data_IF_082720878004
#
_entry.id   IF_082720878004
#
_cell.length_a   1.000
_cell.length_b   1.000
_cell.length_c   1.000
_cell.angle_alpha   90.00
_cell.angle_beta   90.00
_cell.angle_gamma   90.00
#
_symmetry.space_group_name_H-M   'P 1'
#
loop_
_entity.id
_entity.type
_entity.pdbx_description
1 polymer ?
#
# COMPACT_ATOMS: atom_id res chain seq x y z
N UNK A 1 55.15 -43.73 13.60
CA UNK A 1 55.17 -42.01 13.61
C UNK A 1 54.52 -41.54 12.35
N UNK A 2 54.37 -42.42 11.57
CA UNK A 2 53.36 -41.74 10.19
C UNK A 2 52.12 -42.09 9.79
N UNK A 3 51.31 -42.76 10.79
CA UNK A 3 49.75 -42.46 11.06
C UNK A 3 49.19 -41.50 11.74
N UNK A 4 49.89 -40.80 12.68
CA UNK A 4 49.77 -39.92 13.95
C UNK A 4 49.32 -38.98 12.47
N UNK A 5 50.52 -38.22 11.98
CA UNK A 5 50.52 -37.07 10.86
C UNK A 5 49.17 -36.85 10.09
N UNK A 6 48.40 -38.25 9.64
CA UNK A 6 47.23 -38.41 8.68
C UNK A 6 46.29 -37.95 9.20
N UNK A 7 46.00 -38.09 10.52
CA UNK A 7 44.92 -37.76 11.10
C UNK A 7 44.77 -36.10 11.33
N UNK A 8 45.91 -35.62 11.62
CA UNK A 8 46.06 -34.28 11.94
C UNK A 8 45.49 -33.33 11.15
N UNK A 9 45.56 -34.09 9.58
CA UNK A 9 45.80 -33.16 8.37
C UNK A 9 44.27 -32.94 8.00
N UNK A 10 43.42 -34.26 8.07
CA UNK A 10 42.57 -34.52 7.83
C UNK A 10 41.44 -33.62 8.93
N UNK A 11 41.94 -33.52 10.16
CA UNK A 11 40.56 -33.06 10.93
C UNK A 11 40.69 -31.16 10.58
N UNK A 12 42.04 -30.77 9.82
CA UNK A 12 42.05 -29.15 9.54
C UNK A 12 41.28 -28.75 8.35
N UNK A 13 40.51 -30.13 7.43
CA UNK A 13 39.97 -30.07 6.23
C UNK A 13 38.59 -29.32 6.56
N UNK A 14 38.14 -29.95 8.19
CA UNK A 14 36.46 -29.63 8.42
C UNK A 14 36.37 -28.43 8.74
N UNK A 15 36.84 -27.15 9.43
CA UNK A 15 37.23 -26.34 9.59
C UNK A 15 36.51 -24.96 8.40
N UNK A 16 36.24 -24.80 7.52
CA UNK A 16 36.25 -24.50 6.15
C UNK A 16 35.01 -23.90 5.70
N UNK A 17 33.78 -24.38 6.26
CA UNK A 17 32.21 -24.37 5.89
C UNK A 17 31.70 -23.37 6.93
N UNK A 18 31.79 -22.13 7.23
CA UNK A 18 31.14 -21.11 7.89
C UNK A 18 31.07 -19.83 7.97
N UNK A 19 31.38 -19.51 6.73
CA UNK A 19 31.20 -17.88 6.54
C UNK A 19 30.19 -17.99 5.93
N UNK A 20 29.06 -17.77 7.22
CA UNK A 20 27.50 -17.48 6.70
C UNK A 20 27.62 -16.09 5.63
N UNK A 21 27.19 -15.86 4.54
CA UNK A 21 27.19 -15.07 3.75
C UNK A 21 25.90 -13.72 4.78
N UNK A 22 26.20 -13.35 4.92
CA UNK A 22 25.65 -11.62 5.24
C UNK A 22 24.91 -11.19 4.10
N UNK A 23 23.76 -11.28 4.46
CA UNK A 23 22.99 -11.15 3.29
C UNK A 23 22.51 -9.18 3.25
N UNK A 24 23.13 -8.68 2.24
CA UNK A 24 23.04 -7.84 2.53
C UNK A 24 21.35 -6.66 2.94
N UNK A 25 21.56 -5.66 3.47
CA UNK A 25 20.22 -4.98 4.15
C UNK A 25 19.06 -5.33 2.88
N UNK A 26 17.80 -5.41 2.84
CA UNK A 26 16.89 -4.96 1.77
C UNK A 26 17.20 -3.88 1.58
N UNK A 27 16.61 -2.99 0.09
CA UNK A 27 16.73 -1.96 -0.15
C UNK A 27 15.05 -1.62 -0.04
N UNK A 28 14.79 0.23 1.05
CA UNK A 28 13.28 0.22 1.00
C UNK A 28 12.68 1.00 -0.04
N UNK A 29 11.47 0.99 -0.17
CA UNK A 29 11.07 1.78 -0.78
C UNK A 29 9.75 2.60 0.17
N UNK A 30 9.42 3.69 -0.37
CA UNK A 30 8.12 4.59 0.26
C UNK A 30 7.42 5.12 -1.11
N UNK A 31 5.99 5.47 -0.59
CA UNK A 31 5.20 6.10 -1.72
C UNK A 31 5.73 7.39 -2.05
N UNK A 32 6.78 8.08 -1.56
CA UNK A 32 7.12 9.17 -1.41
C UNK A 32 6.29 10.53 -1.39
N UNK A 33 6.73 11.53 -1.09
CA UNK A 33 5.56 12.71 -1.22
C UNK A 33 4.62 13.21 -2.14
N UNK A 34 3.54 13.14 -1.71
CA UNK A 34 2.19 13.81 -2.78
C UNK A 34 2.52 15.12 -2.70
N UNK A 35 3.39 15.38 -3.66
CA UNK A 35 3.84 16.93 -4.13
C UNK A 35 3.10 17.47 -5.81
N UNK A 36 1.72 16.91 -5.92
CA UNK A 36 1.25 16.86 -7.36
C UNK A 36 0.30 17.71 -6.85
N UNK A 37 -0.36 18.65 -7.86
CA UNK A 37 -1.28 19.79 -7.86
C UNK A 37 -2.34 18.91 -7.74
N UNK A 38 -3.34 18.83 -7.35
CA UNK A 38 -4.68 17.74 -7.17
C UNK A 38 -6.04 18.94 -7.36
N UNK A 39 -6.95 18.28 -7.95
CA UNK A 39 -8.31 19.28 -8.35
C UNK A 39 -8.69 19.27 -6.73
N UNK A 40 -9.44 21.20 -6.90
CA UNK A 40 -9.78 21.75 -5.22
C UNK A 40 -11.26 21.14 -5.68
N UNK A 41 -11.41 20.12 -4.20
CA UNK A 41 -12.58 19.77 -4.02
C UNK A 41 -13.90 20.57 -2.78
N UNK A 42 -15.19 20.34 -2.80
CA UNK A 42 -15.56 21.30 -1.93
C UNK A 42 -15.25 21.04 -0.61
N UNK A 43 -15.11 21.92 0.52
CA UNK A 43 -15.13 21.45 1.70
C UNK A 43 -16.02 20.59 2.31
N UNK A 44 -15.87 19.21 3.33
CA UNK A 44 -16.53 18.78 3.98
C UNK A 44 -16.71 18.70 5.31
N UNK A 45 -17.77 18.12 6.26
CA UNK A 45 -17.82 18.17 7.74
C UNK A 45 -16.95 16.93 7.81
N UNK A 46 -16.20 16.97 8.89
CA UNK A 46 -15.25 15.71 9.76
C UNK A 46 -16.00 14.53 9.35
N UNK A 47 -15.37 13.77 9.16
CA UNK A 47 -15.80 12.30 9.05
C UNK A 47 -14.39 11.34 9.80
N UNK A 48 -14.55 10.29 10.24
CA UNK A 48 -13.84 9.03 10.91
C UNK A 48 -13.40 8.10 10.03
N UNK A 49 -12.46 7.92 10.02
CA UNK A 49 -11.74 6.92 8.59
C UNK A 49 -11.18 5.72 9.75
N UNK A 50 -11.67 4.55 8.99
CA UNK A 50 -11.22 3.23 9.68
C UNK A 50 -10.65 2.71 8.11
N UNK A 51 -9.74 1.94 8.51
CA UNK A 51 -8.97 1.49 7.29
C UNK A 51 -8.11 -0.04 7.81
N UNK A 52 -8.80 -1.31 6.73
CA UNK A 52 -8.36 -2.79 7.20
C UNK A 52 -7.54 -2.78 5.69
N UNK A 53 -6.71 -3.75 5.70
CA UNK A 53 -6.08 -4.47 4.60
C UNK A 53 -6.05 -6.30 4.63
N UNK A 54 -6.09 -6.48 3.51
CA UNK A 54 -5.92 -7.97 3.36
C UNK A 54 -4.42 -8.36 4.25
N UNK A 55 -5.00 -9.68 5.11
CA UNK A 55 -3.51 -10.14 5.71
C UNK A 55 -2.18 -9.71 5.42
N UNK A 56 -1.85 -10.42 4.10
CA UNK A 56 -0.68 -10.27 3.36
C UNK A 56 -0.35 -8.96 2.75
N UNK A 57 -1.00 -7.97 2.99
CA UNK A 57 -0.73 -6.34 3.02
C UNK A 57 -0.66 -5.93 4.11
N UNK A 58 0.35 -6.86 5.28
CA UNK A 58 0.24 -5.82 6.82
C UNK A 58 1.40 -6.03 6.87
N UNK A 59 2.25 -6.55 6.12
CA UNK A 59 3.87 -6.71 6.44
C UNK A 59 4.88 -5.94 5.13
N UNK A 60 5.99 -5.73 5.28
CA UNK A 60 6.75 -5.27 4.39
C UNK A 60 7.13 -5.80 3.45
N UNK A 61 6.15 -6.71 2.81
CA UNK A 61 7.14 -7.57 1.88
C UNK A 61 6.39 -6.95 0.40
N UNK A 62 6.85 -6.45 -0.90
CA UNK A 62 6.78 -6.46 -1.91
C UNK A 62 6.24 -7.58 -3.14
N UNK A 63 4.77 -7.26 -3.02
CA UNK A 63 4.22 -8.52 -4.17
C UNK A 63 4.63 -8.38 -5.37
N UNK A 64 4.74 -9.46 -6.45
CA UNK A 64 4.26 -9.60 -7.48
C UNK A 64 3.70 -10.68 -7.75
N UNK A 65 3.20 -10.47 -9.40
CA UNK A 65 2.47 -11.94 -10.09
C UNK A 65 2.60 -11.58 -11.20
N UNK A 66 2.42 -12.96 -11.94
CA UNK A 66 2.05 -12.68 -13.90
C UNK A 66 1.00 -13.32 -13.98
N UNK A 67 0.38 -12.46 -15.10
CA UNK A 67 -0.99 -12.27 -15.21
C UNK A 67 -1.38 -12.52 -13.73
N UNK A 68 -2.67 -13.46 -14.19
CA UNK A 68 -3.64 -13.99 -12.84
C UNK A 68 -3.22 -15.11 -12.21
N UNK A 69 -2.09 -15.49 -12.05
CA UNK A 69 -1.73 -16.56 -11.10
C UNK A 69 -2.00 -16.55 -10.22
N UNK A 70 -2.26 -17.66 -9.15
CA UNK A 70 -2.81 -18.09 -7.77
C UNK A 70 -1.49 -17.52 -7.34
N UNK A 71 -0.22 -17.45 -7.84
CA UNK A 71 0.94 -17.87 -6.66
C UNK A 71 2.05 -16.07 -6.85
N UNK A 72 1.61 -15.55 -6.01
CA UNK A 72 2.05 -14.27 -5.64
C UNK A 72 3.70 -14.58 -5.39
N UNK A 73 4.42 -13.62 -5.31
CA UNK A 73 6.15 -13.49 -4.92
C UNK A 73 6.23 -12.58 -4.42
N UNK A 74 7.19 -12.33 -3.77
CA UNK A 74 7.54 -11.72 -3.11
C UNK A 74 9.26 -11.10 -3.62
N UNK A 75 9.59 -9.92 -3.91
CA UNK A 75 11.06 -9.96 -3.96
C UNK A 75 11.91 -9.79 -3.02
N UNK A 76 12.98 -10.80 -3.20
CA UNK A 76 14.16 -11.36 -2.53
C UNK A 76 14.82 -9.81 -1.79
N UNK A 77 15.65 -8.90 -1.79
CA UNK A 77 16.20 -7.62 -1.46
C UNK A 77 15.60 -6.35 -1.73
N UNK A 78 13.80 -6.53 -2.20
CA UNK A 78 13.41 -5.12 -2.21
C UNK A 78 12.49 -5.08 -0.84
N UNK A 79 11.99 -3.77 0.15
CA UNK A 79 11.23 -3.83 1.06
C UNK A 79 10.30 -2.46 0.96
N UNK A 80 9.08 -2.53 1.62
CA UNK A 80 8.43 -1.47 1.65
C UNK A 80 8.90 -1.01 2.97
N UNK A 81 8.96 0.44 2.91
CA UNK A 81 9.69 1.48 4.43
C UNK A 81 8.66 1.19 5.42
N UNK A 82 7.45 1.11 5.13
CA UNK A 82 6.48 0.38 6.44
C UNK A 82 5.05 -0.16 5.40
N UNK A 83 4.39 -1.00 5.84
CA UNK A 83 3.34 -2.30 5.33
C UNK A 83 2.70 -1.52 4.41
N UNK A 84 2.40 -1.66 3.18
CA UNK A 84 1.30 -1.54 2.18
C UNK A 84 0.04 -1.14 2.92
N UNK A 85 -0.59 -1.14 3.73
CA UNK A 85 -1.48 -0.97 4.64
C UNK A 85 -1.07 0.50 4.85
N UNK A 86 -0.70 0.40 5.87
CA UNK A 86 0.15 1.87 6.62
C UNK A 86 0.19 3.07 5.52
N UNK A 87 1.60 2.60 4.28
CA UNK A 87 1.24 3.58 3.46
C UNK A 87 0.38 4.28 2.83
N UNK A 88 -0.83 3.19 2.27
CA UNK A 88 -1.74 3.83 1.78
C UNK A 88 -2.91 4.69 1.73
N UNK A 89 -3.24 3.75 3.79
CA UNK A 89 -3.70 4.56 4.21
C UNK A 89 -3.32 6.09 4.43
N UNK A 90 -2.26 5.81 5.13
CA UNK A 90 -1.21 7.62 4.97
C UNK A 90 -1.93 8.10 4.37
N UNK A 91 -1.47 8.24 2.80
CA UNK A 91 -1.71 8.75 1.08
C UNK A 91 -3.34 9.03 1.55
N UNK A 92 -4.48 8.31 1.61
CA UNK A 92 -5.22 8.33 1.50
C UNK A 92 -6.04 9.62 2.50
N UNK A 93 -5.49 9.51 4.20
CA UNK A 93 -5.58 10.31 5.15
C UNK A 93 -5.20 11.88 4.68
N UNK A 94 -4.21 12.16 3.93
CA UNK A 94 -3.40 13.18 3.54
C UNK A 94 -4.49 13.56 2.29
N UNK A 95 -4.79 12.75 1.33
CA UNK A 95 -5.86 13.47 0.40
C UNK A 95 -7.17 13.92 0.84
N UNK A 96 -7.58 13.25 1.75
CA UNK A 96 -8.76 13.79 2.07
C UNK A 96 -9.07 14.82 2.96
N UNK A 97 -7.47 15.12 3.85
CA UNK A 97 -7.61 16.17 5.30
C UNK A 97 -7.83 17.32 4.12
N UNK A 98 -7.70 17.57 3.21
CA UNK A 98 -7.44 18.63 1.92
C UNK A 98 -8.61 19.20 1.97
N UNK A 99 -9.92 18.51 2.33
CA UNK A 99 -11.31 18.71 2.19
C UNK A 99 -12.19 19.01 3.47
N UNK A 100 -11.55 18.21 4.45
CA UNK A 100 -12.07 18.36 5.83
C UNK A 100 -11.38 17.52 6.75
N UNK A 101 -11.47 17.28 8.18
CA UNK A 101 -10.74 16.86 9.50
C UNK A 101 -11.45 15.66 8.80
N UNK A 102 -10.03 14.55 8.87
CA UNK A 102 -9.90 13.30 9.15
C UNK A 102 -9.82 12.61 10.46
N UNK A 103 -10.86 12.22 11.24
CA UNK A 103 -10.38 11.63 12.57
C UNK A 103 -10.25 10.33 12.77
N UNK A 104 -9.78 9.61 13.42
CA UNK A 104 -9.75 8.51 14.15
C UNK A 104 -10.87 7.69 14.62
N UNK A 105 -10.41 6.33 15.00
CA UNK A 105 -12.14 5.35 15.41
C UNK A 105 -12.76 6.28 16.29
N UNK A 106 -12.51 6.52 17.12
CA UNK A 106 -13.16 7.62 18.53
C UNK A 106 -14.05 8.62 18.06
N UNK A 107 -14.75 8.62 17.92
CA UNK A 107 -15.89 9.51 17.25
C UNK A 107 -17.45 8.97 17.49
N UNK A 108 -17.67 10.43 17.50
CA UNK A 108 -19.89 9.99 18.20
C UNK A 108 -20.68 9.57 16.97
N UNK A 109 -21.73 8.89 17.24
CA UNK A 109 -22.36 8.34 16.55
C UNK A 109 -22.80 9.34 15.34
N UNK A 110 -22.99 10.26 15.82
CA UNK A 110 -23.28 11.46 14.27
C UNK A 110 -22.27 11.85 13.27
N UNK A 111 -20.55 11.54 13.57
CA UNK A 111 -19.57 11.83 12.53
C UNK A 111 -19.82 10.68 11.17
N UNK A 112 -19.99 10.87 10.54
CA UNK A 112 -19.69 10.06 9.04
C UNK A 112 -18.61 9.36 9.29
N UNK A 113 -18.74 7.80 9.18
CA UNK A 113 -17.58 6.77 9.04
C UNK A 113 -17.31 6.38 7.73
N UNK A 114 -16.43 6.74 7.54
CA UNK A 114 -15.54 5.91 6.03
C UNK A 114 -14.88 4.65 6.75
N UNK A 115 -15.02 3.27 6.01
CA UNK A 115 -14.79 2.20 6.39
C UNK A 115 -14.16 1.68 4.69
N UNK A 116 -12.56 1.69 4.95
CA UNK A 116 -11.73 1.31 3.65
C UNK A 116 -11.27 0.42 4.06
N UNK A 117 -11.56 -0.45 2.45
CA UNK A 117 -10.21 -1.90 3.26
C UNK A 117 -9.24 -2.24 1.40
N UNK A 118 -8.12 -2.22 1.60
CA UNK A 118 -7.05 -2.74 1.03
C UNK A 118 -7.57 -3.77 0.92
N UNK A 119 -7.94 -4.58 -0.74
CA UNK A 119 -7.96 -6.01 -0.97
C UNK A 119 -6.50 -6.37 -1.87
N UNK A 120 -6.52 -5.51 -2.54
CA UNK A 120 -5.02 -6.30 -3.93
C UNK A 120 -3.91 -4.40 -3.69
N UNK A 121 -2.37 -4.72 -3.66
CA UNK A 121 -1.69 -3.91 -3.85
C UNK A 121 -0.55 -5.23 -4.24
N UNK A 122 0.01 -4.77 -5.47
CA UNK A 122 0.62 -5.29 -6.11
C UNK A 122 1.45 -5.16 -7.63
N UNK A 123 2.41 -5.52 -7.78
CA UNK A 123 3.01 -5.36 -9.32
C UNK A 123 2.44 -6.44 -10.53
N UNK A 124 1.73 -6.65 -11.42
CA UNK A 124 1.68 -7.25 -12.19
C UNK A 124 2.28 -7.58 -13.27
N UNK A 125 2.83 -8.57 -13.63
CA UNK A 125 3.68 -8.91 -15.13
C UNK A 125 2.39 -9.48 -15.86
N UNK A 126 2.52 -8.73 -17.36
CA UNK A 126 2.10 -10.21 -18.71
C UNK A 126 3.21 -11.10 -18.56
N UNK A 127 2.40 -12.06 -19.54
CA UNK A 127 2.92 -13.47 -18.98
C UNK A 127 4.20 -13.32 -19.76
N UNK A 128 4.54 -12.87 -20.97
CA UNK A 128 5.78 -12.59 -21.36
C UNK A 128 6.78 -11.47 -20.96
N UNK A 129 6.80 -11.06 -19.79
CA UNK A 129 7.56 -10.61 -19.08
C UNK A 129 7.59 -8.46 -19.00
N UNK A 130 7.63 -8.71 -20.55
CA UNK A 130 7.51 -7.47 -21.44
C UNK A 130 6.75 -6.08 -20.73
N UNK A 131 6.37 -6.18 -20.13
CA UNK A 131 5.28 -4.92 -19.29
C UNK A 131 4.93 -5.41 -17.89
N UNK A 132 4.86 -4.66 -16.92
CA UNK A 132 3.61 -4.83 -15.79
C UNK A 132 3.09 -3.53 -15.61
N UNK A 133 2.39 -3.74 -14.17
CA UNK A 133 1.45 -2.79 -14.02
C UNK A 133 1.25 -2.80 -12.44
N UNK A 134 1.35 -1.50 -11.66
CA UNK A 134 0.98 -1.87 -10.46
C UNK A 134 -0.54 -1.76 -10.00
N UNK A 135 -1.46 -2.79 -9.68
CA UNK A 135 -2.75 -2.29 -9.39
C UNK A 135 -3.32 -2.67 -7.74
N UNK A 136 -3.93 -1.49 -7.56
CA UNK A 136 -4.48 -1.22 -6.24
C UNK A 136 -6.37 -1.47 -5.96
N UNK A 137 -6.44 -2.37 -5.39
CA UNK A 137 -8.25 -2.45 -4.92
C UNK A 137 -8.35 -2.21 -3.57
N UNK A 138 -9.23 -0.99 -3.74
CA UNK A 138 -9.89 -0.99 -2.56
C UNK A 138 -11.43 -0.77 -2.48
N UNK A 139 -12.46 -1.03 -1.34
CA UNK A 139 -13.49 -0.92 -1.36
C UNK A 139 -13.60 -0.19 -0.39
N UNK A 140 -14.88 0.75 -0.48
CA UNK A 140 -14.65 2.17 0.74
C UNK A 140 -16.91 1.79 1.00
N UNK A 141 -16.74 1.67 1.98
CA UNK A 141 -18.43 1.98 2.60
C UNK A 141 -18.27 3.52 3.78
N UNK A 142 -19.37 3.91 2.94
CA UNK A 142 -19.92 4.87 4.30
C UNK A 142 -21.41 5.01 4.63
N UNK A 143 -20.39 5.49 6.00
CA UNK A 143 -21.88 5.19 7.24
C UNK A 143 -22.18 5.96 7.67
N UNK A 144 -23.54 6.32 8.12
CA UNK A 144 -24.19 7.47 8.93
C UNK A 144 -24.86 6.80 10.21
N UNK A 145 -24.47 6.87 11.68
CA UNK A 145 -24.56 6.24 12.52
C UNK A 145 -24.48 4.65 11.98
N UNK A 146 -25.43 4.13 12.36
CA UNK A 146 -25.73 2.52 11.80
C UNK A 146 -25.83 2.05 10.24
N UNK A 147 -26.33 3.45 9.31
CA UNK A 147 -27.15 2.84 8.01
C UNK A 147 -25.54 3.57 7.00
N UNK A 148 -25.72 2.29 5.89
CA UNK A 148 -24.86 2.62 5.07
C UNK A 148 -25.51 3.21 3.40
N UNK A 149 -25.19 4.78 3.89
CA UNK A 149 -25.35 5.38 2.27
C UNK A 149 -24.78 5.33 1.52
N UNK A 150 -23.22 4.77 1.28
CA UNK A 150 -23.37 4.54 -0.03
C UNK A 150 -22.07 4.06 -0.14
N UNK A 151 -21.43 3.23 -1.46
CA UNK A 151 -20.00 2.14 -0.98
C UNK A 151 -19.64 2.32 -2.43
N UNK A 152 -18.64 1.96 -2.64
CA UNK A 152 -17.67 2.26 -3.75
C UNK A 152 -16.47 0.91 -3.68
N UNK A 153 -16.31 0.66 -4.97
CA UNK A 153 -15.52 -0.26 -5.48
C UNK A 153 -14.53 0.16 -6.11
N UNK A 154 -13.24 0.80 -5.88
CA UNK A 154 -11.84 1.18 -6.39
C UNK A 154 -10.80 0.36 -7.06
N UNK A 155 -10.79 0.51 -8.52
CA UNK A 155 -9.69 -0.54 -9.24
C UNK A 155 -9.02 0.30 -9.75
N UNK A 156 -7.76 0.47 -9.60
CA UNK A 156 -6.37 1.02 -10.40
C UNK A 156 -5.52 0.06 -10.86
N UNK A 157 -5.35 0.53 -11.81
CA UNK A 157 -4.27 -0.03 -13.05
C UNK A 157 -3.01 0.86 -13.41
N UNK A 158 -1.79 1.44 -13.08
CA UNK A 158 -1.07 1.90 -13.46
C UNK A 158 -0.06 1.62 -14.24
N UNK A 159 0.54 1.58 -15.32
CA UNK A 159 1.65 0.91 -15.76
C UNK A 159 2.87 1.36 -15.38
N UNK A 160 3.75 0.52 -15.22
CA UNK A 160 5.10 0.40 -14.48
C UNK A 160 5.81 1.10 -15.95
N UNK A 161 6.86 1.69 -15.53
CA UNK A 161 7.74 2.66 -16.67
C UNK A 161 8.96 1.43 -16.59
N UNK A 162 9.37 1.24 -15.99
CA UNK A 162 10.21 -0.38 -15.84
C UNK A 162 9.74 -1.87 -15.52
N UNK A 163 10.24 -3.10 -15.62
CA UNK A 163 9.86 -4.10 -15.44
C UNK A 163 10.70 -4.80 -14.47
N UNK A 164 10.97 -3.87 -13.35
CA UNK A 164 11.98 -4.03 -11.73
C UNK A 164 10.68 -3.93 -10.61
N UNK A 165 11.48 -3.87 -9.47
CA UNK A 165 10.78 -3.24 -8.43
C UNK A 165 10.43 -1.52 -8.40
N UNK A 166 11.52 -0.78 -9.01
CA UNK A 166 11.59 0.70 -9.02
C UNK A 166 10.19 0.75 -9.87
N UNK A 167 10.13 0.50 -11.26
CA UNK A 167 8.98 0.54 -11.86
C UNK A 167 7.86 0.39 -11.05
N UNK A 168 7.80 -1.13 -10.08
CA UNK A 168 6.58 -1.53 -9.55
C UNK A 168 6.31 -0.11 -8.82
N UNK A 169 6.93 0.01 -7.69
CA UNK A 169 6.56 0.90 -7.07
C UNK A 169 6.18 2.42 -7.61
N UNK A 170 6.87 3.18 -8.80
CA UNK A 170 6.30 4.03 -9.20
C UNK A 170 4.86 4.34 -9.98
N UNK A 171 4.44 2.84 -10.41
CA UNK A 171 3.11 2.28 -11.24
C UNK A 171 2.33 2.00 -9.67
N UNK A 172 2.69 1.92 -8.42
CA UNK A 172 1.87 1.91 -7.39
C UNK A 172 1.75 3.14 -6.58
N UNK A 173 2.72 3.74 -6.53
CA UNK A 173 2.55 5.30 -6.41
C UNK A 173 1.23 6.14 -6.82
N UNK A 174 1.83 6.01 -8.25
CA UNK A 174 0.59 6.59 -9.40
C UNK A 174 -0.94 5.64 -9.14
N UNK A 175 -1.07 4.54 -8.88
CA UNK A 175 -2.09 4.28 -8.38
C UNK A 175 -3.00 4.27 -7.32
N UNK A 176 -2.12 4.52 -5.94
CA UNK A 176 -2.55 5.16 -4.79
C UNK A 176 -2.91 6.35 -5.22
N UNK A 177 -2.50 7.43 -5.51
CA UNK A 177 -2.58 8.54 -5.78
C UNK A 177 -4.20 8.55 -6.85
N UNK A 178 -4.09 7.95 -7.84
CA UNK A 178 -4.81 7.95 -8.45
C UNK A 178 -6.41 7.11 -8.03
N UNK A 179 -6.73 6.43 -6.88
CA UNK A 179 -7.41 5.86 -6.40
C UNK A 179 -7.71 6.91 -4.85
N UNK A 180 -6.42 7.64 -4.25
CA UNK A 180 -7.41 8.54 -3.20
C UNK A 180 -7.62 9.63 -3.65
N UNK A 181 -7.67 10.18 -5.40
CA UNK A 181 -8.79 11.71 -5.64
C UNK A 181 -10.01 10.47 -6.45
N UNK A 182 -9.92 9.21 -6.86
CA UNK A 182 -11.29 8.86 -6.55
C UNK A 182 -12.09 8.55 -5.54
N UNK A 183 -11.21 8.72 -4.36
CA UNK A 183 -12.27 7.95 -3.10
C UNK A 183 -12.49 9.68 -2.57
N UNK A 184 -11.85 10.47 -2.98
CA UNK A 184 -11.87 11.98 -2.26
C UNK A 184 -13.04 12.75 -3.23
N UNK A 185 -13.03 12.21 -4.48
CA UNK A 185 -14.34 13.16 -4.87
C UNK A 185 -15.73 12.33 -5.26
N UNK A 186 -15.85 10.72 -5.26
CA UNK A 186 -17.12 9.93 -4.59
C UNK A 186 -17.37 10.65 -3.30
N UNK A 187 -16.37 11.04 -2.15
CA UNK A 187 -16.89 11.21 -0.92
C UNK A 187 -17.59 13.05 -1.05
N UNK A 188 -16.80 13.87 -1.92
CA UNK A 188 -17.49 15.25 -2.09
C UNK A 188 -18.89 14.98 -3.05
N UNK A 189 -19.17 13.76 -3.39
CA UNK A 189 -20.10 13.99 -4.37
C UNK A 189 -21.73 13.50 -2.93
N UNK A 190 -20.95 12.44 -2.28
CA UNK A 190 -21.67 12.06 -1.28
C UNK A 190 -22.13 12.57 -0.21
N UNK A 191 -21.18 13.19 0.39
CA UNK A 191 -21.20 13.69 2.00
C UNK A 191 -22.03 15.61 1.40
N UNK A 192 -22.77 16.04 1.83
CA UNK A 192 -23.56 17.10 1.44
C UNK A 192 -22.50 18.45 2.19
N UNK A 193 -22.01 19.26 1.92
CA UNK A 193 -21.15 20.86 1.94
C UNK A 193 -21.58 20.84 3.66
N UNK A 194 -20.20 21.33 4.10
CA UNK A 194 -20.62 21.48 5.49
C UNK A 194 -21.74 22.66 5.55
N UNK A 195 -22.73 22.97 6.47
CA UNK A 195 -23.85 23.95 6.32
C UNK A 195 -22.65 25.37 6.30
N UNK A 196 -23.31 26.38 5.66
CA UNK A 196 -22.77 27.63 5.49
C UNK A 196 -23.09 28.05 7.04
N UNK A 197 -21.45 28.43 7.60
CA UNK A 197 -21.80 29.06 9.09
C UNK A 197 -22.59 30.25 8.80
N UNK A 198 -24.01 29.65 9.30
CA UNK A 198 -24.43 31.23 9.74
C UNK A 198 -24.97 32.31 10.14
N UNK A 199 -23.97 33.24 9.50
CA UNK A 199 -23.50 34.65 10.17
C UNK A 199 -24.63 34.98 11.26
N UNK A 200 -23.98 35.17 12.22
CA UNK A 200 -24.28 36.01 13.58
C UNK A 200 -24.46 37.20 12.76
#
# INVERSE_FOLDING_TARGET
MKMRSAILILTLALAGCGIGRVDAPPRLFDLGLDARPVPALPARDPIALSFQAAPGLSDTGMIWRVGDSAAPRSYATYRWAASPAELVRQRITDRLSRQGAVLGDRVTLQTPQLQVSLAQFEQVFTEDGQSSQGRLLLQAVLLNGREVVDQKRILVAAPAPTQDAAGGVAALRQATDEASDQLAQWLAATLRPPAAARGK
#
